data_IF_164038406254
#
_entry.id   IF_164038406254
#
_cell.length_a   1.000
_cell.length_b   1.000
_cell.length_c   1.000
_cell.angle_alpha   90.00
_cell.angle_beta   90.00
_cell.angle_gamma   90.00
#
_symmetry.space_group_name_H-M   'P 1'
#
loop_
_entity.id
_entity.type
_entity.pdbx_description
1 polymer ?
#
# COMPACT_ATOMS: atom_id res chain seq x y z
N UNK A 1 24.22 6.87 -15.35
CA UNK A 1 22.60 6.70 -15.77
C UNK A 1 21.68 7.30 -16.77
N UNK A 2 21.02 7.18 -17.65
CA UNK A 2 20.50 8.10 -18.76
C UNK A 2 19.36 8.87 -17.77
N UNK A 3 19.09 10.09 -17.87
CA UNK A 3 18.67 11.10 -16.80
C UNK A 3 16.52 10.49 -17.55
N UNK A 4 16.27 9.98 -17.07
CA UNK A 4 14.38 9.67 -17.41
C UNK A 4 13.63 10.94 -17.18
N UNK A 5 13.27 11.52 -18.31
CA UNK A 5 12.55 12.98 -18.86
C UNK A 5 11.06 12.47 -18.00
N UNK A 6 10.77 13.96 -17.21
CA UNK A 6 9.68 14.17 -16.47
C UNK A 6 8.63 13.59 -17.35
N UNK A 7 7.59 12.67 -17.33
CA UNK A 7 6.75 12.30 -17.44
C UNK A 7 5.65 13.57 -18.35
N UNK A 8 5.34 13.86 -19.91
CA UNK A 8 4.27 14.89 -20.54
C UNK A 8 2.70 13.96 -19.88
N UNK A 9 2.11 14.23 -19.01
CA UNK A 9 0.91 14.04 -18.69
C UNK A 9 -0.06 13.37 -19.74
N UNK A 10 -0.20 12.40 -20.05
CA UNK A 10 -1.40 11.21 -20.96
C UNK A 10 -2.29 10.88 -19.91
N UNK A 11 -2.62 11.67 -19.04
CA UNK A 11 -4.48 11.14 -18.67
C UNK A 11 -5.30 12.19 -19.02
N UNK A 12 -6.33 11.78 -19.60
CA UNK A 12 -7.33 13.25 -19.59
C UNK A 12 -7.61 13.75 -18.40
N UNK A 13 -7.27 15.60 -18.50
CA UNK A 13 -8.25 16.10 -17.52
C UNK A 13 -9.54 16.08 -17.93
N UNK A 14 -10.63 15.66 -17.12
CA UNK A 14 -11.85 16.29 -17.45
C UNK A 14 -12.46 16.04 -15.79
N UNK A 15 -12.31 14.92 -15.29
CA UNK A 15 -13.40 14.24 -14.22
C UNK A 15 -12.90 14.49 -12.30
N UNK A 16 -11.70 14.28 -12.47
CA UNK A 16 -11.16 14.55 -10.97
C UNK A 16 -11.83 16.02 -10.56
N UNK A 17 -11.36 16.98 -10.87
CA UNK A 17 -11.35 18.52 -10.52
C UNK A 17 -12.48 19.25 -10.97
N UNK A 18 -13.54 19.32 -10.38
CA UNK A 18 -14.95 19.68 -10.59
C UNK A 18 -15.43 20.49 -9.44
N UNK A 19 -14.23 21.55 -8.97
CA UNK A 19 -14.78 22.61 -8.08
C UNK A 19 -16.31 23.30 -8.11
N UNK A 20 -17.56 22.77 -8.15
CA UNK A 20 -18.95 23.85 -8.65
C UNK A 20 -18.86 25.15 -7.44
N UNK A 21 -18.30 25.72 -6.89
CA UNK A 21 -18.34 26.59 -6.06
C UNK A 21 -17.48 27.53 -7.61
N UNK A 22 -18.73 28.64 -8.43
CA UNK A 22 -18.15 29.58 -8.59
C UNK A 22 -18.50 30.92 -7.71
N UNK A 23 -17.64 31.16 -6.75
CA UNK A 23 -17.43 32.59 -6.11
C UNK A 23 -17.16 33.62 -7.11
N UNK A 24 -18.29 34.13 -6.81
CA UNK A 24 -18.29 35.53 -6.86
C UNK A 24 -16.78 36.32 -6.10
N UNK A 25 -16.51 36.78 -6.26
CA UNK A 25 -15.06 37.77 -6.42
C UNK A 25 -15.37 38.01 -4.49
N UNK A 26 -14.96 37.21 -3.62
CA UNK A 26 -15.06 37.22 -2.14
C UNK A 26 -13.85 37.13 -2.33
N UNK A 27 -12.82 37.66 -1.55
CA UNK A 27 -11.62 37.66 -1.08
C UNK A 27 -11.15 37.22 -0.09
N UNK A 28 -11.04 35.44 -0.18
CA UNK A 28 -10.50 34.54 0.61
C UNK A 28 -8.98 35.16 0.70
N UNK A 29 -8.82 36.05 0.90
CA UNK A 29 -7.67 36.49 0.79
C UNK A 29 -6.07 35.17 0.69
N UNK A 30 -5.92 34.36 -0.32
CA UNK A 30 -4.99 33.77 0.12
C UNK A 30 -5.47 32.02 -0.68
N UNK A 31 -6.14 32.20 -1.30
CA UNK A 31 -6.95 31.14 -2.24
C UNK A 31 -6.48 31.33 -3.60
N UNK A 32 -5.73 30.83 -4.52
CA UNK A 32 -5.91 30.54 -5.72
C UNK A 32 -6.20 29.97 -6.64
N UNK A 33 -7.47 29.84 -7.53
CA UNK A 33 -7.88 29.08 -8.77
C UNK A 33 -7.73 29.51 -10.12
N UNK A 34 -7.28 28.37 -10.99
CA UNK A 34 -7.21 28.71 -12.25
C UNK A 34 -8.14 27.96 -13.06
N UNK A 35 -8.77 28.17 -13.87
CA UNK A 35 -10.04 27.43 -14.64
C UNK A 35 -11.02 26.84 -13.71
N UNK A 36 -11.78 27.34 -12.47
CA UNK A 36 -12.19 27.15 -11.42
C UNK A 36 -11.36 25.34 -10.87
N UNK A 37 -10.17 25.46 -10.80
CA UNK A 37 -9.48 24.73 -10.19
C UNK A 37 -8.75 25.29 -8.99
N UNK A 38 -8.54 24.80 -8.05
CA UNK A 38 -7.85 25.24 -7.21
C UNK A 38 -6.51 24.64 -7.33
N UNK A 39 -5.88 25.68 -7.55
CA UNK A 39 -3.94 24.96 -7.70
C UNK A 39 -3.30 26.22 -6.66
N UNK A 40 -3.58 26.39 -5.87
CA UNK A 40 -2.76 27.13 -4.52
C UNK A 40 -3.17 28.05 -3.72
N UNK A 41 -2.21 27.86 -2.46
CA UNK A 41 -3.05 29.16 -1.36
C UNK A 41 -2.16 28.65 0.08
N UNK A 42 -1.68 30.09 0.70
CA UNK A 42 -1.47 29.78 2.24
C UNK A 42 -2.58 28.73 2.80
N UNK A 43 -1.55 28.05 4.01
CA UNK A 43 -1.84 27.04 4.54
C UNK A 43 -3.04 27.46 5.18
N UNK A 44 -3.37 28.52 5.99
CA UNK A 44 -4.00 29.11 6.70
C UNK A 44 -5.38 29.15 5.87
N UNK A 45 -6.00 29.33 4.62
CA UNK A 45 -6.81 29.95 3.78
C UNK A 45 -7.10 28.44 3.43
N UNK A 46 -6.26 27.82 3.21
CA UNK A 46 -6.40 26.12 2.80
C UNK A 46 -7.37 25.46 4.41
N UNK A 47 -6.53 25.97 5.16
CA UNK A 47 -7.39 25.38 6.50
C UNK A 47 -9.06 25.71 6.76
N UNK A 48 -8.59 27.43 6.78
CA UNK A 48 -10.37 27.55 6.60
C UNK A 48 -11.23 27.17 5.43
N UNK A 49 -10.54 26.96 3.97
CA UNK A 49 -11.49 26.17 3.63
C UNK A 49 -11.70 24.75 3.87
N UNK A 50 -11.25 23.89 4.66
CA UNK A 50 -11.83 22.77 5.25
C UNK A 50 -13.06 22.65 5.75
N UNK A 51 -12.75 23.77 6.41
CA UNK A 51 -14.18 23.90 7.46
C UNK A 51 -15.55 24.65 6.98
N UNK A 52 -16.23 23.65 7.28
CA UNK A 52 -17.70 23.95 6.25
C UNK A 52 -18.47 25.15 7.16
N UNK A 53 -19.31 26.05 6.45
CA UNK A 53 -19.67 27.37 6.38
C UNK A 53 -21.48 26.68 6.84
N UNK A 54 -22.48 27.95 7.17
CA UNK A 54 -23.95 27.91 6.70
C UNK A 54 -23.64 27.13 5.47
N UNK A 55 -23.15 27.95 4.06
CA UNK A 55 -23.43 28.04 2.69
C UNK A 55 -22.85 27.23 2.15
N UNK A 56 -21.37 26.85 2.55
CA UNK A 56 -20.54 25.67 1.93
C UNK A 56 -20.05 24.56 2.46
N UNK A 57 -19.70 23.45 2.04
CA UNK A 57 -19.45 22.48 2.57
C UNK A 57 -18.19 21.94 1.43
N UNK A 58 -16.70 21.50 2.10
CA UNK A 58 -15.80 21.47 0.84
C UNK A 58 -16.16 20.05 -0.04
N UNK A 59 -15.80 20.01 -1.53
CA UNK A 59 -16.04 18.85 -1.87
C UNK A 59 -15.33 17.46 -1.27
N UNK A 60 -15.75 16.33 -1.36
CA UNK A 60 -14.41 15.04 -0.77
C UNK A 60 -13.45 14.52 -1.13
N UNK A 61 -13.17 15.20 -2.74
CA UNK A 61 -11.73 15.32 -3.51
C UNK A 61 -11.20 16.29 -2.96
N UNK A 62 -11.75 17.49 -2.37
CA UNK A 62 -10.82 18.37 -1.46
C UNK A 62 -10.30 17.98 -0.32
N UNK A 63 -11.49 17.23 0.24
CA UNK A 63 -11.31 16.54 1.72
C UNK A 63 -9.99 15.92 1.91
N UNK A 64 -9.86 14.75 0.94
CA UNK A 64 -9.35 14.07 0.78
C UNK A 64 -7.97 14.53 0.48
N UNK A 65 -8.11 15.01 -0.48
CA UNK A 65 -6.52 15.49 -0.93
C UNK A 65 -5.70 16.70 0.04
N UNK A 66 -6.33 17.61 0.84
CA UNK A 66 -5.78 18.02 1.86
C UNK A 66 -5.68 17.63 3.18
N UNK A 67 -6.69 16.80 3.40
CA UNK A 67 -6.25 15.85 4.90
C UNK A 67 -4.73 14.68 4.32
N UNK A 68 -4.94 14.46 3.35
CA UNK A 68 -4.17 13.53 2.69
C UNK A 68 -2.44 14.35 3.36
N UNK A 69 -2.42 15.41 2.00
CA UNK A 69 -1.33 16.38 1.42
C UNK A 69 -0.82 17.26 3.12
N UNK A 70 -2.12 18.03 3.56
CA UNK A 70 -1.47 18.59 5.02
C UNK A 70 -0.86 18.01 5.74
N UNK A 71 -0.30 16.76 5.87
CA UNK A 71 0.93 16.18 6.81
C UNK A 71 2.26 16.42 6.36
N UNK A 72 2.17 17.30 5.04
CA UNK A 72 3.81 17.28 4.69
C UNK A 72 4.01 18.95 5.72
N UNK A 73 2.85 19.47 5.89
CA UNK A 73 2.91 20.99 6.19
C UNK A 73 2.79 21.42 7.54
N UNK A 74 1.70 20.49 8.44
CA UNK A 74 0.90 20.39 9.85
C UNK A 74 0.61 18.98 10.28
N UNK A 75 1.23 18.72 11.47
CA UNK A 75 0.52 17.89 12.41
C UNK A 75 -0.95 17.75 11.96
N UNK A 76 -1.66 16.25 11.85
CA UNK A 76 -2.92 16.10 12.28
C UNK A 76 -3.89 16.55 13.08
N UNK A 77 -2.81 16.48 14.56
CA UNK A 77 -3.34 16.68 15.73
C UNK A 77 -3.54 18.59 15.98
N UNK A 78 -2.52 19.05 15.63
CA UNK A 78 -2.47 20.35 15.11
C UNK A 78 -3.72 20.65 13.97
N UNK A 79 -3.46 20.14 13.20
CA UNK A 79 -5.04 20.72 12.14
C UNK A 79 -6.44 20.27 12.64
N UNK A 80 -6.14 19.09 13.65
CA UNK A 80 -7.63 18.71 14.36
C UNK A 80 -7.89 19.93 15.55
N UNK A 81 -6.91 21.00 15.56
CA UNK A 81 -7.07 21.57 16.82
C UNK A 81 -7.69 22.91 15.80
N UNK A 82 -6.81 23.36 15.10
CA UNK A 82 -7.23 24.56 14.20
C UNK A 82 -8.94 24.26 13.77
N UNK A 83 -9.13 23.14 13.54
CA UNK A 83 -10.69 23.36 12.63
C UNK A 83 -11.52 23.38 13.90
N UNK A 84 -11.01 22.75 15.28
CA UNK A 84 -11.87 23.11 16.14
C UNK A 84 -11.88 24.88 16.80
N UNK A 85 -10.94 25.52 16.77
CA UNK A 85 -11.01 26.36 16.90
C UNK A 85 -11.55 27.63 16.11
N UNK A 86 -11.58 27.19 14.50
CA UNK A 86 -12.18 27.83 13.73
C UNK A 86 -13.86 27.82 13.72
N UNK A 87 -14.40 26.14 14.32
CA UNK A 87 -15.35 25.90 14.23
C UNK A 87 -15.95 26.52 15.33
N UNK A 88 -15.45 27.08 16.70
CA UNK A 88 -15.48 27.66 17.55
C UNK A 88 -15.69 29.36 17.02
N UNK A 89 -14.88 29.98 16.32
CA UNK A 89 -14.98 31.09 16.32
C UNK A 89 -15.67 31.51 15.23
N UNK A 90 -16.14 30.89 14.25
CA UNK A 90 -17.73 30.98 13.56
C UNK A 90 -18.91 31.04 14.51
N UNK A 91 -18.65 30.42 15.73
CA UNK A 91 -20.05 30.77 16.65
C UNK A 91 -20.41 32.13 17.52
N UNK A 92 -18.85 32.65 17.31
CA UNK A 92 -19.02 33.67 18.51
C UNK A 92 -19.50 34.95 18.18
N UNK A 93 -19.78 35.41 16.54
CA UNK A 93 -19.69 36.08 15.40
C UNK A 93 -21.22 37.12 15.41
N UNK A 94 -21.97 36.79 16.13
CA UNK A 94 -23.18 37.24 16.61
C UNK A 94 -24.77 37.23 17.62
N UNK A 95 -25.33 37.48 17.80
CA UNK A 95 -26.57 37.55 18.75
C UNK A 95 -26.69 35.77 19.49
N UNK A 96 -26.44 35.70 20.60
CA UNK A 96 -27.11 34.79 21.45
C UNK A 96 -28.17 33.86 20.54
N UNK A 97 -29.43 34.65 20.42
CA UNK A 97 -30.24 33.35 19.70
C UNK A 97 -30.37 33.01 18.16
N UNK A 98 -29.49 34.32 17.53
CA UNK A 98 -28.85 33.89 15.94
C UNK A 98 -27.85 32.66 16.14
N UNK A 99 -27.61 32.54 16.93
CA UNK A 99 -26.04 31.32 17.58
C UNK A 99 -26.79 30.41 17.70
N UNK A 100 -27.70 29.92 18.29
CA UNK A 100 -28.65 28.40 18.14
C UNK A 100 -29.32 28.01 17.15
N UNK A 101 -29.72 28.83 15.84
CA UNK A 101 -30.18 28.73 14.82
C UNK A 101 -28.61 28.17 13.82
N UNK A 102 -27.47 29.03 14.00
CA UNK A 102 -26.94 29.00 12.79
C UNK A 102 -26.09 27.59 13.48
N UNK A 103 -25.77 27.32 14.86
CA UNK A 103 -25.37 25.98 15.26
C UNK A 103 -25.80 24.70 14.70
N UNK A 104 -27.36 24.95 14.78
CA UNK A 104 -27.97 23.87 13.98
C UNK A 104 -27.81 23.63 12.65
N UNK A 105 -27.84 24.50 11.74
CA UNK A 105 -27.06 24.41 10.46
C UNK A 105 -25.73 23.77 10.27
N UNK A 106 -24.63 24.37 11.23
CA UNK A 106 -23.48 24.09 10.82
C UNK A 106 -23.06 22.49 11.34
N UNK A 107 -23.34 22.41 12.56
CA UNK A 107 -23.24 21.06 13.33
C UNK A 107 -23.54 19.91 12.34
N UNK A 108 -24.15 19.25 11.67
CA UNK A 108 -24.40 18.69 10.31
C UNK A 108 -23.40 18.37 9.81
N UNK A 109 -22.69 19.45 9.54
CA UNK A 109 -21.99 19.68 8.34
C UNK A 109 -20.51 19.45 9.21
N UNK A 110 -19.93 19.76 10.11
CA UNK A 110 -18.71 19.57 10.88
C UNK A 110 -18.63 17.65 11.18
N UNK A 111 -19.92 17.24 11.74
CA UNK A 111 -19.93 16.05 12.19
C UNK A 111 -19.63 14.75 10.68
N UNK A 112 -20.46 15.54 9.58
CA UNK A 112 -20.01 14.73 8.34
C UNK A 112 -18.41 15.31 8.15
N UNK A 113 -17.54 16.14 7.99
CA UNK A 113 -16.41 16.51 8.11
C UNK A 113 -15.61 15.46 8.76
N UNK A 114 -15.91 15.14 10.25
CA UNK A 114 -15.13 14.21 11.34
C UNK A 114 -15.68 13.05 10.63
N UNK A 115 -16.74 12.68 10.27
CA UNK A 115 -17.02 11.74 10.10
C UNK A 115 -16.09 10.67 8.94
N UNK A 116 -16.15 11.67 7.97
CA UNK A 116 -15.49 11.60 6.37
C UNK A 116 -13.91 11.19 7.00
N UNK A 117 -13.34 12.17 8.00
CA UNK A 117 -11.72 12.22 8.51
C UNK A 117 -11.84 10.65 9.23
N UNK A 118 -12.19 10.57 9.85
CA UNK A 118 -12.17 8.94 10.90
C UNK A 118 -12.60 8.01 10.14
N UNK A 119 -12.64 7.91 9.01
CA UNK A 119 -13.05 7.42 8.23
C UNK A 119 -12.17 6.58 7.18
N UNK A 120 -11.32 7.94 7.00
CA UNK A 120 -10.60 8.06 5.77
C UNK A 120 -8.96 7.82 6.51
N UNK A 121 -8.87 8.87 7.72
CA UNK A 121 -7.84 8.30 8.23
C UNK A 121 -7.75 8.11 9.58
N UNK A 122 -8.26 6.72 9.95
CA UNK A 122 -8.77 6.41 11.00
C UNK A 122 -6.95 6.11 12.30
N UNK A 123 -5.82 6.19 11.39
CA UNK A 123 -4.28 6.21 12.23
C UNK A 123 -4.19 7.09 12.98
N UNK A 124 -4.59 8.58 12.73
CA UNK A 124 -4.93 10.04 12.98
C UNK A 124 -5.14 9.99 14.25
N UNK A 125 -5.94 8.88 14.76
CA UNK A 125 -7.30 9.18 16.14
C UNK A 125 -6.17 7.62 17.02
N UNK A 126 -5.16 7.29 16.28
CA UNK A 126 -4.10 6.55 17.65
C UNK A 126 -3.34 7.75 18.33
N UNK A 127 -3.32 8.82 18.15
CA UNK A 127 -2.55 10.11 18.91
C UNK A 127 -3.62 10.70 19.64
N UNK A 128 -3.33 10.45 21.35
CA UNK A 128 -4.27 10.71 22.46
C UNK A 128 -4.39 12.55 22.49
N UNK A 129 -3.77 13.24 21.18
CA UNK A 129 -3.92 15.06 21.14
C UNK A 129 -5.35 14.86 20.24
N UNK A 130 -5.53 13.78 19.08
CA UNK A 130 -5.88 14.15 17.68
C UNK A 130 -7.37 13.65 18.66
N UNK A 131 -7.58 12.59 19.60
CA UNK A 131 -8.71 11.50 20.14
C UNK A 131 -9.29 12.65 21.38
N UNK A 132 -8.57 13.33 22.32
CA UNK A 132 -8.88 14.09 23.24
C UNK A 132 -9.70 15.68 22.28
N UNK A 133 -9.09 15.96 20.63
CA UNK A 133 -10.10 16.72 20.43
C UNK A 133 -10.90 16.77 19.39
N UNK A 134 -11.10 15.56 18.77
CA UNK A 134 -12.37 14.72 18.82
C UNK A 134 -13.34 14.25 19.54
N UNK A 135 -13.19 13.90 21.03
CA UNK A 135 -14.48 13.90 21.33
C UNK A 135 -14.77 15.21 22.60
N UNK A 136 -13.55 16.47 22.39
CA UNK A 136 -14.25 17.49 22.89
C UNK A 136 -15.26 18.18 22.21
N UNK A 137 -15.09 18.45 20.96
CA UNK A 137 -15.60 19.08 19.72
C UNK A 137 -16.68 18.13 19.58
N UNK A 138 -16.97 17.03 19.65
CA UNK A 138 -18.16 16.07 19.23
C UNK A 138 -19.03 16.27 20.68
N UNK A 139 -18.17 16.54 21.37
CA UNK A 139 -19.09 16.43 22.83
C UNK A 139 -20.24 17.93 22.82
N UNK A 140 -19.29 19.33 22.60
CA UNK A 140 -19.97 20.30 22.28
C UNK A 140 -21.11 20.35 21.26
N UNK A 141 -20.86 19.33 19.94
CA UNK A 141 -22.05 19.64 19.26
C UNK A 141 -23.12 18.35 19.66
N UNK A 142 -23.16 17.51 20.57
CA UNK A 142 -24.25 16.93 21.05
C UNK A 142 -24.80 17.54 22.20
N UNK A 143 -24.60 18.86 23.09
CA UNK A 143 -24.95 19.49 24.08
C UNK A 143 -26.50 19.99 23.41
N UNK A 144 -27.33 19.22 23.30
CA UNK A 144 -28.94 19.53 22.93
C UNK A 144 -29.88 19.04 21.84
N UNK A 145 -29.02 18.24 21.39
CA UNK A 145 -29.96 17.39 20.36
C UNK A 145 -29.37 15.68 20.26
N UNK A 146 -30.66 14.93 20.43
CA UNK A 146 -30.66 13.52 20.42
C UNK A 146 -29.96 12.65 19.27
N UNK A 147 -30.07 12.93 18.09
CA UNK A 147 -29.81 12.59 16.44
C UNK A 147 -28.47 12.90 16.57
N UNK A 148 -28.04 14.14 16.97
CA UNK A 148 -26.57 14.50 17.10
C UNK A 148 -25.83 13.27 17.69
N UNK A 149 -26.16 13.20 18.98
CA UNK A 149 -25.72 12.44 20.38
C UNK A 149 -25.16 10.81 19.25
N UNK A 150 -26.86 10.35 18.83
CA UNK A 150 -26.37 8.79 17.94
C UNK A 150 -25.61 8.50 17.00
N UNK A 151 -25.08 9.91 15.99
CA UNK A 151 -24.31 10.10 14.69
C UNK A 151 -22.78 9.93 15.60
N UNK A 152 -22.90 11.03 16.53
CA UNK A 152 -21.52 10.75 17.16
C UNK A 152 -21.02 9.60 18.02
N UNK A 153 -22.29 9.04 18.56
CA UNK A 153 -21.68 7.58 19.12
C UNK A 153 -21.69 6.42 17.88
N UNK A 154 -22.37 6.49 17.07
CA UNK A 154 -21.88 5.39 15.62
C UNK A 154 -21.08 5.66 15.11
N UNK A 155 -20.30 6.83 14.87
CA UNK A 155 -19.23 7.44 14.37
C UNK A 155 -17.85 6.99 15.14
N UNK A 156 -17.47 7.64 16.43
CA UNK A 156 -17.20 7.14 17.40
C UNK A 156 -16.71 5.54 17.59
N UNK A 157 -17.67 4.89 17.81
CA UNK A 157 -17.86 3.04 17.65
C UNK A 157 -17.32 2.36 16.15
N UNK A 158 -17.47 3.06 15.49
CA UNK A 158 -17.19 2.68 14.06
C UNK A 158 -15.13 2.94 13.97
N UNK A 159 -15.40 3.81 14.38
CA UNK A 159 -13.64 4.43 14.55
C UNK A 159 -12.61 3.92 15.53
N UNK A 160 -13.08 2.83 16.70
CA UNK A 160 -12.75 2.41 17.53
C UNK A 160 -12.62 0.67 17.04
N UNK A 161 -13.78 0.58 16.09
CA UNK A 161 -13.75 -0.67 15.52
C UNK A 161 -12.65 -0.94 14.94
N UNK A 162 -12.78 0.47 13.81
CA UNK A 162 -11.69 -0.08 12.75
C UNK A 162 -10.00 0.17 13.64
N UNK A 163 -10.04 0.69 14.14
CA UNK A 163 -8.52 0.76 15.42
C UNK A 163 -8.08 -0.67 15.80
N UNK A 164 -9.47 -1.05 16.99
CA UNK A 164 -9.00 -2.49 17.28
C UNK A 164 -8.70 -3.47 16.24
N UNK A 165 -9.43 -3.42 14.84
CA UNK A 165 -9.19 -4.42 13.88
C UNK A 165 -7.82 -4.02 12.94
N UNK A 166 -7.43 -2.92 13.34
CA UNK A 166 -5.52 -2.75 12.56
C UNK A 166 -4.66 -3.21 13.81
N UNK A 167 -5.02 -3.18 14.97
CA UNK A 167 -3.83 -3.33 15.86
C UNK A 167 -3.89 -4.98 15.91
N UNK A 168 -5.39 -5.88 16.07
CA UNK A 168 -5.32 -7.24 16.12
C UNK A 168 -4.85 -7.76 14.76
N UNK A 169 -4.49 -6.89 13.41
CA UNK A 169 -4.22 -7.68 12.80
C UNK A 169 -2.27 -7.00 12.57
N UNK A 170 -2.28 -6.20 12.90
CA UNK A 170 -0.77 -6.26 13.23
C UNK A 170 -0.17 -6.94 14.25
N UNK A 171 -0.63 -7.79 15.26
CA UNK A 171 -0.64 -9.01 16.12
C UNK A 171 -0.80 -10.37 15.30
N UNK A 172 -1.47 -10.23 14.40
CA UNK A 172 -1.95 -11.62 13.80
C UNK A 172 -0.07 -11.44 12.60
N UNK A 173 0.10 -10.52 12.21
CA UNK A 173 1.16 -10.47 11.27
C UNK A 173 2.20 -10.74 11.96
N UNK A 174 2.52 -10.22 13.19
CA UNK A 174 3.60 -10.51 14.51
C UNK A 174 4.01 -12.32 14.53
N UNK A 175 3.13 -12.82 15.62
CA UNK A 175 2.67 -14.08 15.67
C UNK A 175 2.92 -15.02 14.26
N UNK A 176 2.78 -14.61 12.85
CA UNK A 176 2.62 -15.32 11.60
C UNK A 176 4.67 -15.05 11.15
N UNK A 177 4.91 -13.88 11.37
CA UNK A 177 6.24 -14.21 11.17
C UNK A 177 7.52 -14.76 12.57
N UNK A 178 6.79 -14.69 13.75
CA UNK A 178 7.38 -15.64 14.50
C UNK A 178 7.60 -16.75 14.26
N UNK A 179 6.04 -17.61 13.85
CA UNK A 179 5.79 -18.82 13.63
C UNK A 179 7.21 -19.04 11.97
N UNK A 180 7.06 -18.51 11.02
CA UNK A 180 7.83 -18.84 9.74
C UNK A 180 9.33 -18.64 10.19
N UNK A 181 9.35 -17.97 11.19
CA UNK A 181 11.00 -17.76 11.68
C UNK A 181 11.90 -19.09 12.80
N UNK A 182 10.32 -19.32 13.60
CA UNK A 182 10.35 -20.95 14.12
C UNK A 182 10.24 -22.04 13.15
N UNK A 183 9.99 -22.02 12.13
CA UNK A 183 9.61 -23.27 11.02
C UNK A 183 11.37 -22.92 10.27
N UNK A 184 12.17 -21.74 10.12
CA UNK A 184 12.96 -21.76 9.21
C UNK A 184 14.32 -22.25 10.53
N UNK A 185 13.92 -21.88 11.89
CA UNK A 185 15.40 -22.74 12.90
C UNK A 185 15.19 -24.21 13.19
N UNK A 186 13.49 -24.83 12.95
CA UNK A 186 14.18 -26.38 13.03
C UNK A 186 14.19 -26.74 11.37
N UNK A 187 13.98 -26.20 10.31
CA UNK A 187 14.49 -26.32 9.43
C UNK A 187 16.41 -26.57 8.93
N UNK A 188 16.59 -25.96 9.90
CA UNK A 188 18.63 -25.84 10.54
C UNK A 188 18.95 -27.42 10.90
N UNK A 189 17.75 -27.09 11.74
CA UNK A 189 18.20 -28.68 12.87
C UNK A 189 17.95 -30.04 12.64
N UNK A 190 17.05 -30.07 11.45
CA UNK A 190 16.48 -31.44 10.60
C UNK A 190 16.70 -32.00 9.36
N UNK A 191 16.96 -33.01 9.18
CA UNK A 191 17.50 -33.43 7.70
C UNK A 191 15.84 -33.00 6.95
N UNK A 192 16.49 -32.25 5.58
CA UNK A 192 15.27 -32.06 4.45
C UNK A 192 14.36 -32.80 4.05
N UNK A 193 14.09 -34.52 4.75
CA UNK A 193 13.68 -35.34 4.23
C UNK A 193 12.10 -35.70 4.75
N UNK A 194 11.82 -34.38 5.27
CA UNK A 194 10.70 -34.53 6.37
C UNK A 194 9.51 -33.83 5.42
N UNK A 195 10.08 -32.74 4.79
CA UNK A 195 9.24 -31.38 4.55
C UNK A 195 8.21 -31.99 3.19
N UNK A 196 6.75 -31.39 3.15
CA UNK A 196 5.86 -31.25 2.26
C UNK A 196 6.07 -30.09 1.68
N UNK A 197 6.40 -30.22 0.04
CA UNK A 197 6.57 -29.06 -0.67
C UNK A 197 5.27 -28.65 -1.42
N UNK A 198 4.85 -27.52 -1.75
CA UNK A 198 3.84 -26.95 -2.21
C UNK A 198 2.92 -27.70 -3.24
N UNK A 199 3.31 -28.72 -4.15
CA UNK A 199 2.77 -29.61 -4.97
C UNK A 199 1.84 -30.59 -4.21
N UNK A 200 2.37 -31.13 -2.93
CA UNK A 200 2.03 -31.90 -1.77
C UNK A 200 0.41 -31.36 -1.09
N UNK A 201 0.77 -29.46 -0.86
CA UNK A 201 -0.49 -28.54 -0.39
C UNK A 201 -1.41 -28.84 -0.84
N UNK A 202 -1.24 -28.18 -2.57
CA UNK A 202 -2.19 -27.57 -3.51
C UNK A 202 -1.01 -28.28 -5.03
N UNK A 203 -1.75 -29.13 -5.12
CA UNK A 203 -1.06 -29.31 -6.79
C UNK A 203 -2.70 -28.81 -7.74
N UNK A 204 -3.47 -27.88 -7.80
CA UNK A 204 -4.34 -27.15 -8.64
C UNK A 204 -3.65 -25.24 -9.15
N UNK A 205 -3.46 -25.08 -9.49
CA UNK A 205 -2.79 -23.55 -9.52
C UNK A 205 -3.90 -22.91 -9.58
N UNK A 206 -4.96 -22.80 -9.96
CA UNK A 206 -5.84 -21.88 -9.87
C UNK A 206 -6.28 -21.74 -8.10
N UNK A 207 -6.21 -22.60 -7.82
CA UNK A 207 -6.72 -22.54 -6.21
C UNK A 207 -5.28 -21.60 -5.39
N UNK A 208 -4.21 -21.95 -6.16
CA UNK A 208 -3.40 -21.09 -5.09
C UNK A 208 -2.79 -19.87 -5.97
N UNK A 209 -3.61 -18.94 -6.76
CA UNK A 209 -3.56 -18.08 -7.44
C UNK A 209 -4.57 -16.96 -6.25
N UNK A 210 -5.41 -18.24 -6.19
CA UNK A 210 -6.90 -17.75 -5.50
C UNK A 210 -6.56 -17.01 -4.06
N UNK A 211 -5.77 -18.02 -3.19
CA UNK A 211 -5.04 -18.06 -2.30
C UNK A 211 -4.41 -16.89 -2.06
N UNK A 212 -2.75 -16.39 -3.03
CA UNK A 212 -2.60 -15.19 -3.33
C UNK A 212 -3.09 -14.34 -3.28
N UNK A 213 -4.30 -14.26 -3.87
CA UNK A 213 -5.32 -13.01 -4.45
C UNK A 213 -5.43 -12.95 -2.67
N UNK A 214 -6.24 -14.04 -1.72
CA UNK A 214 -6.58 -13.65 -0.35
C UNK A 214 -5.55 -12.98 0.45
N UNK A 215 -4.82 -13.15 0.07
CA UNK A 215 -3.35 -12.83 0.88
C UNK A 215 -2.81 -11.71 0.91
N UNK A 216 -2.89 -10.73 -0.70
CA UNK A 216 -2.95 -9.91 -1.41
C UNK A 216 -4.10 -8.76 -0.92
N UNK A 217 -4.91 -9.08 -1.24
CA UNK A 217 -6.16 -8.33 -0.87
C UNK A 217 -6.28 -7.78 0.51
N UNK A 218 -5.93 -9.14 1.10
CA UNK A 218 -6.21 -8.86 3.22
C UNK A 218 -5.32 -7.83 3.50
N UNK A 219 -3.69 -7.70 3.09
CA UNK A 219 -2.89 -7.00 3.19
C UNK A 219 -2.99 -5.87 3.13
N UNK A 220 -3.56 -5.42 1.32
CA UNK A 220 -3.70 -4.17 1.53
C UNK A 220 -4.98 -3.74 1.50
N UNK A 221 -5.92 -4.11 2.26
CA UNK A 221 -7.31 -3.54 3.13
C UNK A 221 -6.60 -2.96 4.34
N UNK A 222 -5.30 -3.26 4.45
CA UNK A 222 -4.87 -2.63 5.98
C UNK A 222 -3.63 -1.36 5.60
N UNK A 223 -3.51 -0.95 4.30
CA UNK A 223 -2.19 -0.32 3.90
C UNK A 223 -3.45 1.34 4.18
N UNK A 224 -3.40 2.20 4.90
CA UNK A 224 -3.67 3.79 5.13
C UNK A 224 -3.03 4.29 3.75
N UNK A 225 -4.02 5.43 3.59
CA UNK A 225 -3.63 6.50 2.61
C UNK A 225 -2.70 7.44 2.86
N UNK A 226 -2.46 7.52 4.36
CA UNK A 226 -1.04 8.26 4.89
C UNK A 226 -0.03 7.80 4.84
N UNK A 227 -0.23 6.19 4.73
CA UNK A 227 1.12 5.43 4.67
C UNK A 227 2.06 5.78 3.37
N UNK A 228 1.15 6.34 2.14
CA UNK A 228 1.91 6.98 1.08
C UNK A 228 2.70 8.04 1.25
N UNK A 229 2.02 9.33 1.89
CA UNK A 229 2.55 10.10 2.30
C UNK A 229 4.21 10.06 3.23
N UNK A 230 4.08 9.26 4.08
CA UNK A 230 5.16 9.13 5.30
C UNK A 230 6.03 8.15 4.04
N UNK A 231 5.87 7.49 3.39
CA UNK A 231 7.21 6.77 2.62
C UNK A 231 7.91 7.67 1.67
N UNK A 232 7.56 9.16 1.70
CA UNK A 232 8.26 10.11 1.13
C UNK A 232 8.60 11.30 1.36
N UNK A 233 8.16 11.90 2.71
CA UNK A 233 8.71 13.04 3.55
C UNK A 233 10.49 12.78 3.53
N UNK A 234 10.81 13.30 2.80
CA UNK A 234 12.18 13.57 2.61
C UNK A 234 13.12 13.63 3.18
N UNK A 235 14.12 12.83 3.88
CA UNK A 235 15.11 13.13 5.07
C UNK A 235 16.01 13.67 3.89
N UNK A 236 15.35 15.58 4.54
CA UNK A 236 16.77 16.53 3.81
C UNK A 236 17.92 16.56 5.05
N UNK A 237 19.02 16.36 4.44
CA UNK A 237 20.37 15.99 5.11
C UNK A 237 20.86 17.44 5.78
N UNK A 238 19.88 18.18 5.29
CA UNK A 238 20.82 19.86 5.74
C UNK A 238 19.54 20.61 6.90
N UNK A 239 18.40 19.83 7.03
CA UNK A 239 17.57 19.88 8.17
C UNK A 239 17.97 19.82 9.54
N UNK A 240 18.69 20.44 10.45
CA UNK A 240 18.69 20.64 11.78
C UNK A 240 17.82 20.63 12.80
N UNK A 241 16.52 20.99 12.11
CA UNK A 241 15.17 20.62 12.93
C UNK A 241 14.50 19.56 12.82
N UNK A 242 14.50 18.32 13.46
CA UNK A 242 14.38 17.05 13.37
C UNK A 242 12.61 17.37 12.85
N UNK A 243 12.68 16.60 11.86
CA UNK A 243 11.55 16.78 11.13
C UNK A 243 10.40 16.07 12.11
N UNK A 244 9.35 16.78 11.85
CA UNK A 244 8.09 16.56 13.03
C UNK A 244 7.68 15.09 12.79
N UNK A 245 8.60 14.50 12.10
CA UNK A 245 7.64 12.85 11.47
C UNK A 245 8.57 11.90 11.86
N UNK A 246 9.96 12.21 12.85
CA UNK A 246 11.45 11.26 13.24
C UNK A 246 10.61 10.03 13.85
N UNK A 247 9.51 10.12 14.64
CA UNK A 247 9.39 8.94 15.82
C UNK A 247 8.30 8.29 15.58
N UNK A 248 7.55 8.26 14.27
CA UNK A 248 6.62 7.18 13.79
C UNK A 248 7.12 6.02 13.79
N UNK A 249 6.91 4.94 14.16
CA UNK A 249 7.00 3.66 14.00
C UNK A 249 6.75 3.69 11.89
N UNK A 250 7.58 3.25 11.10
CA UNK A 250 7.21 3.70 9.63
C UNK A 250 6.17 2.66 9.72
N UNK A 251 5.63 3.07 8.69
CA UNK A 251 4.59 2.42 7.39
C UNK A 251 4.42 0.92 7.40
N UNK A 252 3.54 0.08 8.95
CA UNK A 252 4.32 -1.36 9.36
C UNK A 252 3.49 -2.05 8.38
N UNK A 253 2.05 -1.82 7.36
CA UNK A 253 1.45 -2.21 6.56
C UNK A 253 1.95 -1.90 5.30
N UNK A 254 2.18 -1.11 4.62
CA UNK A 254 2.65 -0.68 3.36
C UNK A 254 4.53 -1.39 3.68
N UNK A 255 5.44 -1.74 4.19
CA UNK A 255 6.60 -2.17 5.06
C UNK A 255 6.04 -3.82 4.69
N UNK A 256 5.19 -4.21 5.77
CA UNK A 256 5.00 -5.40 5.35
C UNK A 256 4.30 -6.14 4.31
N UNK A 257 4.02 -5.62 3.55
CA UNK A 257 3.48 -5.20 2.09
C UNK A 257 4.51 -5.85 0.98
N UNK A 258 5.68 -4.94 1.24
CA UNK A 258 6.61 -5.03 0.24
C UNK A 258 7.46 -6.55 0.80
N UNK A 259 7.79 -7.03 2.12
CA UNK A 259 8.13 -7.95 2.70
C UNK A 259 7.21 -9.12 2.05
N UNK A 260 6.12 -9.36 1.76
CA UNK A 260 5.19 -10.03 1.48
C UNK A 260 5.97 -10.53 0.29
N UNK A 261 5.99 -9.43 -1.09
CA UNK A 261 5.95 -9.58 -2.28
C UNK A 261 7.72 -10.30 -2.14
N UNK A 262 8.85 -9.88 -1.13
CA UNK A 262 9.76 -10.33 -1.16
C UNK A 262 10.02 -11.77 -0.67
N UNK A 263 9.27 -12.07 0.24
CA UNK A 263 8.43 -13.43 0.68
C UNK A 263 8.14 -14.33 -0.08
N UNK A 264 7.40 -13.91 -1.21
CA UNK A 264 6.79 -14.95 -2.07
C UNK A 264 8.14 -15.23 -2.83
N UNK A 265 8.59 -13.76 -3.61
CA UNK A 265 9.52 -14.47 -4.59
C UNK A 265 10.99 -15.60 -4.07
N UNK A 266 10.74 -15.34 -2.34
CA UNK A 266 11.79 -16.20 -2.09
C UNK A 266 11.46 -17.52 -1.80
N UNK A 267 10.16 -17.43 -1.60
CA UNK A 267 9.15 -19.04 -1.82
C UNK A 267 9.37 -19.58 -2.88
N UNK A 268 9.29 -18.91 -4.14
CA UNK A 268 8.96 -19.67 -4.74
C UNK A 268 10.61 -20.25 -5.27
N UNK A 269 11.42 -19.28 -5.10
CA UNK A 269 12.84 -20.03 -5.31
C UNK A 269 13.15 -21.05 -4.24
N UNK A 270 12.69 -21.40 -3.26
CA UNK A 270 13.06 -22.19 -2.24
C UNK A 270 12.49 -23.29 -2.55
N UNK A 271 10.98 -23.53 -3.22
CA UNK A 271 10.24 -24.66 -3.85
C UNK A 271 11.38 -25.03 -4.81
N UNK A 272 11.89 -24.63 -5.71
CA UNK A 272 12.33 -24.77 -6.99
C UNK A 272 13.78 -25.64 -6.74
N UNK A 273 14.76 -24.69 -6.09
CA UNK A 273 16.13 -25.19 -5.74
C UNK A 273 15.76 -26.64 -3.96
N UNK A 274 14.68 -26.26 -3.80
CA UNK A 274 14.81 -27.27 -2.26
C UNK A 274 14.85 -28.97 -3.08
N UNK A 275 14.23 -29.39 -3.82
CA UNK A 275 13.81 -31.10 -4.93
C UNK A 275 15.30 -31.22 -5.39
N UNK A 276 15.53 -32.54 -4.68
CA UNK A 276 16.73 -33.34 -5.07
C UNK A 276 16.47 -33.61 -6.73
N UNK A 277 15.50 -33.99 -7.01
CA UNK A 277 14.95 -34.29 -8.73
C UNK A 277 14.71 -33.95 -9.55
N UNK A 278 15.51 -33.48 -10.05
CA UNK A 278 15.66 -32.74 -11.47
C UNK A 278 14.02 -32.78 -11.95
N UNK A 279 13.30 -34.07 -12.53
CA UNK A 279 11.90 -33.75 -12.63
C UNK A 279 11.12 -33.42 -12.03
N UNK A 280 11.01 -33.19 -10.47
CA UNK A 280 10.31 -32.83 -9.63
C UNK A 280 10.85 -31.15 -9.95
N UNK A 281 11.94 -30.59 -9.43
CA UNK A 281 12.28 -29.52 -9.98
C UNK A 281 11.45 -28.37 -11.34
N UNK A 282 11.43 -29.39 -12.51
CA UNK A 282 10.79 -28.78 -13.30
C UNK A 282 9.46 -28.82 -13.38
N UNK A 283 8.52 -30.09 -12.80
CA UNK A 283 7.54 -29.94 -12.07
C UNK A 283 6.61 -28.41 -11.65
N UNK A 284 7.70 -28.25 -11.13
CA UNK A 284 7.53 -27.07 -9.87
C UNK A 284 7.59 -25.60 -10.53
N UNK A 285 8.56 -26.03 -11.26
CA UNK A 285 8.67 -24.57 -12.37
C UNK A 285 7.22 -24.63 -13.20
N UNK A 286 6.82 -25.58 -13.84
CA UNK A 286 5.72 -25.74 -14.81
C UNK A 286 4.55 -24.82 -13.88
N UNK A 287 4.60 -25.62 -12.75
CA UNK A 287 3.34 -24.87 -11.68
C UNK A 287 3.56 -23.73 -11.22
N UNK A 288 4.50 -23.17 -10.70
CA UNK A 288 4.49 -22.11 -11.15
C UNK A 288 3.66 -20.67 -11.98
N UNK A 289 5.01 -21.19 -13.41
CA UNK A 289 4.11 -20.78 -14.33
C UNK A 289 2.75 -20.67 -14.87
N UNK A 290 1.94 -21.80 -14.36
CA UNK A 290 0.59 -22.14 -14.79
C UNK A 290 -0.18 -20.93 -13.27
N UNK A 291 0.78 -21.41 -11.91
CA UNK A 291 -0.09 -20.08 -11.20
C UNK A 291 0.60 -18.05 -11.57
N UNK A 292 1.54 -18.42 -11.97
CA UNK A 292 1.77 -16.71 -12.43
C UNK A 292 0.33 -16.50 -13.55
N UNK A 293 0.46 -17.22 -14.31
CA UNK A 293 -0.77 -16.90 -15.40
C UNK A 293 -1.90 -16.62 -14.95
N UNK A 294 -2.25 -17.48 -14.19
CA UNK A 294 -3.81 -17.32 -13.11
C UNK A 294 -3.59 -16.31 -12.51
N UNK A 295 -2.27 -15.80 -12.18
CA UNK A 295 -2.34 -14.43 -11.19
C UNK A 295 -2.88 -13.13 -12.09
N UNK A 296 -2.02 -13.42 -13.50
CA UNK A 296 -2.47 -12.29 -14.39
C UNK A 296 -4.46 -12.46 -15.29
N UNK A 297 -4.47 -13.33 -15.15
CA UNK A 297 -5.74 -13.63 -15.38
C UNK A 297 -7.02 -12.88 -14.46
N UNK A 298 -6.86 -13.36 -12.93
CA UNK A 298 -7.64 -12.49 -11.83
C UNK A 298 -7.11 -10.92 -12.07
N UNK A 299 -5.78 -10.44 -12.38
CA UNK A 299 -5.46 -9.28 -12.53
C UNK A 299 -5.17 -9.15 -11.39
N UNK A 300 -3.98 -10.23 -10.21
CA UNK A 300 -3.28 -9.98 -9.64
C UNK A 300 -1.80 -9.51 -10.02
N UNK A 301 -1.36 -8.26 -10.34
CA UNK A 301 0.16 -8.42 -10.59
C UNK A 301 0.74 -8.53 -10.10
N UNK A 302 0.85 -8.16 -8.54
CA UNK A 302 2.01 -7.99 -7.42
C UNK A 302 2.10 -9.66 -7.35
N UNK A 303 1.72 -10.98 -7.06
CA UNK A 303 2.14 -11.79 -7.29
C UNK A 303 2.53 -12.76 -8.33
N UNK A 304 2.06 -12.08 -9.29
CA UNK A 304 2.14 -12.46 -10.91
C UNK A 304 4.26 -12.03 -11.17
N UNK A 305 4.47 -10.53 -10.19
CA UNK A 305 5.68 -10.10 -10.28
C UNK A 305 6.59 -10.75 -9.30
N UNK A 306 6.07 -11.08 -8.25
CA UNK A 306 7.22 -11.71 -7.48
C UNK A 306 7.02 -13.24 -8.01
N UNK A 307 6.25 -14.22 -8.85
CA UNK A 307 7.00 -15.37 -8.74
C UNK A 307 7.71 -15.54 -9.74
N UNK A 308 7.77 -13.99 -10.98
CA UNK A 308 8.37 -14.04 -11.96
C UNK A 308 10.28 -13.72 -11.54
N UNK A 309 10.00 -12.93 -10.26
CA UNK A 309 11.57 -12.35 -9.87
C UNK A 309 11.66 -13.52 -9.28
N UNK A 310 10.82 -14.40 -8.69
CA UNK A 310 12.01 -15.61 -7.74
C UNK A 310 12.21 -16.76 -8.58
N UNK A 311 11.75 -17.13 -10.01
CA UNK A 311 12.27 -17.61 -10.96
C UNK A 311 13.32 -16.89 -11.55
N UNK A 312 13.58 -15.78 -11.96
CA UNK A 312 14.79 -14.92 -12.27
C UNK A 312 15.43 -14.74 -11.11
N UNK A 313 15.67 -15.32 -10.00
CA UNK A 313 16.65 -15.25 -9.55
C UNK A 313 17.55 -15.92 -9.94
N UNK A 314 19.11 -16.06 -9.63
CA UNK A 314 20.19 -16.52 -10.11
C UNK A 314 20.43 -18.07 -9.79
N UNK A 315 20.12 -18.20 -8.47
CA UNK A 315 20.34 -19.66 -8.42
C UNK A 315 19.17 -20.59 -8.77
N UNK A 316 18.17 -20.21 -9.22
CA UNK A 316 16.88 -20.77 -10.31
C UNK A 316 17.24 -20.87 -11.61
N UNK A 317 17.93 -19.51 -11.94
CA UNK A 317 17.82 -19.19 -13.50
C UNK A 317 19.65 -19.89 -14.14
N UNK A 318 20.10 -20.70 -13.08
CA UNK A 318 21.56 -21.22 -13.66
C UNK A 318 21.09 -22.42 -13.95
N UNK A 319 19.94 -23.41 -13.29
CA UNK A 319 19.46 -24.83 -13.11
C UNK A 319 19.31 -25.29 -14.75
N UNK A 320 20.36 -24.96 -15.29
CA UNK A 320 19.77 -24.83 -17.15
C UNK A 320 19.56 -26.38 -17.50
N UNK A 321 19.82 -27.47 -16.72
CA UNK A 321 19.48 -29.04 -16.77
C UNK A 321 17.99 -28.99 -16.71
N UNK A 322 17.78 -28.26 -15.27
CA UNK A 322 15.99 -28.53 -15.24
C UNK A 322 15.57 -27.46 -16.02
N UNK A 323 15.77 -26.51 -16.39
CA UNK A 323 15.24 -25.16 -17.43
C UNK A 323 15.22 -26.10 -19.10
N UNK A 324 16.07 -26.99 -19.44
CA UNK A 324 15.59 -27.71 -20.34
C UNK A 324 14.63 -28.71 -20.33
N UNK A 325 13.98 -29.13 -19.28
CA UNK A 325 13.00 -30.07 -19.22
C UNK A 325 11.58 -29.22 -19.09
N UNK A 326 11.72 -27.97 -19.04
CA UNK A 326 10.27 -26.98 -18.85
C UNK A 326 9.80 -26.26 -20.02
N UNK A 327 8.77 -26.06 -20.10
CA UNK A 327 7.78 -25.89 -21.00
C UNK A 327 7.98 -23.81 -21.00
N UNK A 328 9.48 -22.82 -21.43
CA UNK A 328 9.70 -21.83 -21.32
C UNK A 328 8.00 -21.01 -22.05
N UNK A 329 7.48 -21.22 -23.17
CA UNK A 329 6.47 -20.17 -23.99
C UNK A 329 5.71 -19.90 -23.22
N UNK A 330 4.94 -20.48 -22.30
CA UNK A 330 4.28 -19.69 -20.81
C UNK A 330 4.69 -18.41 -20.29
N UNK A 331 6.04 -18.80 -19.60
CA UNK A 331 7.00 -18.27 -19.11
C UNK A 331 7.51 -16.72 -19.67
N UNK A 332 7.66 -17.39 -21.05
CA UNK A 332 8.40 -15.81 -21.53
C UNK A 332 7.33 -14.87 -21.92
N UNK A 333 5.94 -15.49 -22.48
CA UNK A 333 5.00 -14.49 -22.85
C UNK A 333 4.87 -13.90 -21.79
N UNK A 334 4.99 -14.00 -20.08
CA UNK A 334 4.52 -13.48 -19.01
C UNK A 334 5.32 -12.33 -18.45
N UNK A 335 7.12 -12.78 -18.57
CA UNK A 335 7.87 -11.79 -18.71
C UNK A 335 8.10 -11.26 -19.72
N UNK A 336 7.73 -11.07 -20.61
CA UNK A 336 6.91 -10.00 -22.04
C UNK A 336 5.98 -8.73 -21.48
N UNK A 337 4.61 -9.76 -20.88
CA UNK A 337 4.01 -8.67 -20.23
C UNK A 337 4.63 -8.00 -19.05
N UNK A 338 5.52 -8.41 -17.95
CA UNK A 338 5.82 -7.51 -17.16
C UNK A 338 7.51 -6.90 -17.37
N UNK A 339 7.61 -6.96 -18.60
CA UNK A 339 9.06 -6.45 -19.11
C UNK A 339 9.44 -4.87 -18.67
N UNK A 340 10.18 -4.56 -18.21
CA UNK A 340 10.52 -3.15 -17.59
C UNK A 340 10.53 -2.05 -18.79
N UNK A 341 11.22 -2.55 -19.67
CA UNK A 341 10.94 -1.40 -21.39
C UNK A 341 10.04 -0.48 -21.45
N UNK A 342 10.08 0.52 -21.81
CA UNK A 342 9.25 1.66 -22.23
C UNK A 342 8.40 1.84 -21.04
N UNK A 343 9.11 1.58 -19.76
CA UNK A 343 8.79 2.31 -18.42
C UNK A 343 7.31 1.09 -17.90
N UNK A 344 7.50 -0.29 -18.39
CA UNK A 344 6.24 -0.80 -17.91
C UNK A 344 5.50 -0.93 -19.21
N UNK A 345 5.66 -0.48 -20.41
CA UNK A 345 4.53 -0.20 -21.42
C UNK A 345 3.44 -1.52 -21.77
N UNK A 346 3.98 -2.96 -21.41
CA UNK A 346 3.10 -4.13 -21.54
C UNK A 346 2.07 -4.03 -20.21
N UNK A 347 2.50 -4.13 -19.26
CA UNK A 347 1.96 -3.97 -17.86
C UNK A 347 1.58 -3.20 -17.68
N UNK A 348 1.82 -1.68 -17.76
CA UNK A 348 0.31 -0.70 -17.89
C UNK A 348 -0.77 -0.61 -18.50
N UNK A 349 -0.30 -1.49 -19.93
CA UNK A 349 -1.53 -1.88 -21.04
C UNK A 349 -2.99 -2.82 -20.20
N UNK A 350 -2.15 -3.68 -19.74
CA UNK A 350 -2.87 -4.71 -18.83
C UNK A 350 -3.69 -4.10 -17.95
N UNK A 351 -2.98 -3.02 -17.32
CA UNK A 351 -3.35 -2.61 -15.94
C UNK A 351 -4.50 -1.88 -16.13
N UNK A 352 -4.28 -1.08 -17.32
CA UNK A 352 -5.41 -0.32 -17.76
C UNK A 352 -6.32 -1.12 -17.86
N UNK A 353 -6.33 -2.56 -18.73
CA UNK A 353 -7.55 -3.18 -18.85
C UNK A 353 -7.98 -3.88 -17.59
N UNK A 354 -7.11 -4.45 -16.86
CA UNK A 354 -7.87 -4.94 -15.49
C UNK A 354 -8.62 -3.70 -14.70
N UNK A 355 -8.22 -2.26 -14.81
CA UNK A 355 -9.31 -1.11 -14.29
C UNK A 355 -10.60 -0.48 -15.05
N UNK A 356 -10.10 -0.87 -16.34
CA UNK A 356 -11.58 -0.66 -17.12
C UNK A 356 -12.61 -2.31 -16.53
N UNK A 357 -12.28 -3.60 -16.72
CA UNK A 357 -13.14 -4.42 -16.55
C UNK A 357 -13.63 -4.31 -15.05
N UNK A 358 -12.73 -3.78 -13.81
CA UNK A 358 -13.54 -3.21 -12.51
C UNK A 358 -14.79 -2.21 -12.76
N UNK A 359 -14.67 -1.83 -13.44
CA UNK A 359 -15.45 -0.39 -13.29
C UNK A 359 -16.64 -0.84 -13.87
N UNK A 360 -16.55 -1.98 -15.17
CA UNK A 360 -17.95 -2.45 -16.05
C UNK A 360 -17.99 -3.94 -15.40
N UNK A 361 -17.73 -4.13 -14.27
CA UNK A 361 -17.93 -5.46 -14.15
C UNK A 361 -18.93 -5.98 -13.34
N UNK A 362 -19.51 -7.11 -13.40
CA UNK A 362 -20.87 -7.91 -13.70
C UNK A 362 -20.60 -8.58 -11.88
N UNK A 363 -19.22 -9.14 -11.85
CA UNK A 363 -19.70 -10.00 -10.93
C UNK A 363 -18.04 -9.32 -9.60
N UNK A 364 -18.04 -10.17 -8.47
CA UNK A 364 -17.15 -9.27 -7.54
C UNK A 364 -15.54 -9.71 -8.30
N UNK A 365 -15.12 -11.08 -8.91
CA UNK A 365 -14.39 -11.59 -9.85
C UNK A 365 -13.34 -10.59 -10.20
N UNK A 366 -14.11 -9.58 -11.24
CA UNK A 366 -13.75 -8.89 -12.48
C UNK A 366 -13.40 -7.34 -11.88
N UNK A 367 -13.96 -7.29 -10.70
CA UNK A 367 -13.17 -6.41 -9.65
C UNK A 367 -11.71 -6.41 -9.34
N UNK A 368 -11.41 -7.19 -9.10
CA UNK A 368 -9.83 -7.60 -8.41
C UNK A 368 -8.67 -6.98 -9.43
N UNK A 369 -8.08 -5.93 -9.00
CA UNK A 369 -6.84 -5.33 -9.81
C UNK A 369 -6.28 -4.67 -8.19
N UNK A 370 -4.92 -5.54 -8.42
CA UNK A 370 -4.01 -5.86 -7.16
C UNK A 370 -2.61 -5.25 -8.30
N UNK A 371 -2.24 -3.89 -8.31
CA UNK A 371 -1.14 -3.39 -9.16
C UNK A 371 0.14 -4.12 -8.69
N UNK A 372 1.28 -3.91 -9.35
CA UNK A 372 2.77 -4.19 -9.41
C UNK A 372 2.89 -3.05 -7.84
N UNK A 373 3.13 -3.04 -7.01
CA UNK A 373 3.26 -2.53 -6.29
C UNK A 373 4.15 -1.60 -5.89
N UNK A 374 5.47 -1.89 -6.00
CA UNK A 374 6.65 -1.42 -5.97
C UNK A 374 6.64 -0.52 -7.21
N UNK A 375 6.07 -0.69 -8.27
CA UNK A 375 6.27 0.47 -9.71
C UNK A 375 5.27 1.38 -9.25
N UNK A 376 4.11 1.53 -8.42
CA UNK A 376 3.26 2.16 -8.36
C UNK A 376 3.58 2.93 -7.07
N UNK A 377 4.12 2.78 -6.32
CA UNK A 377 5.33 3.52 -5.16
C UNK A 377 6.39 3.86 -5.90
N UNK A 378 6.89 3.69 -6.69
CA UNK A 378 8.04 4.53 -7.83
C UNK A 378 7.22 5.56 -8.35
N UNK A 379 6.23 5.52 -9.19
CA UNK A 379 5.74 6.22 -9.59
C UNK A 379 5.07 7.67 -8.70
N UNK A 380 4.13 7.33 -7.66
CA UNK A 380 4.11 8.34 -6.57
C UNK A 380 5.33 8.96 -6.22
N UNK A 381 6.47 8.15 -5.81
CA UNK A 381 7.38 8.75 -5.45
C UNK A 381 8.01 10.02 -6.51
N UNK A 382 7.99 9.58 -7.82
CA UNK A 382 8.56 10.70 -9.01
C UNK A 382 7.43 11.24 -9.19
N UNK A 383 6.37 11.22 -9.02
CA UNK A 383 5.45 12.58 -8.73
C UNK A 383 5.39 13.55 -7.63
N UNK A 384 5.91 13.03 -6.41
CA UNK A 384 6.42 13.98 -5.44
C UNK A 384 7.47 14.66 -5.63
N UNK A 385 8.68 13.58 -6.48
CA UNK A 385 10.07 14.21 -6.20
C UNK A 385 9.86 15.26 -7.36
N UNK A 386 9.30 15.68 -9.02
CA UNK A 386 9.01 16.29 -9.75
C UNK A 386 8.07 17.39 -9.83
N UNK A 387 7.85 18.14 -8.27
CA UNK A 387 7.01 18.90 -8.19
C UNK A 387 7.59 19.74 -7.02
N UNK A 388 7.78 21.06 -6.35
CA UNK A 388 7.70 21.79 -5.02
C UNK A 388 6.66 21.70 -4.29
N UNK A 389 6.33 21.22 -2.98
CA UNK A 389 5.76 21.50 -2.42
C UNK A 389 4.84 22.79 -1.92
N UNK A 390 5.57 23.87 -2.09
CA UNK A 390 5.78 25.04 -1.88
C UNK A 390 5.86 25.69 -3.12
N UNK A 391 5.03 27.01 -3.58
CA UNK A 391 5.82 27.88 -4.98
C UNK A 391 6.79 28.78 -4.12
N UNK A 392 7.01 29.59 -5.19
CA UNK A 392 7.99 30.79 -4.54
C UNK A 392 7.81 31.53 -3.67
N UNK A 393 6.02 32.00 -3.54
CA UNK A 393 4.96 32.63 -3.11
C UNK A 393 5.20 32.23 -1.28
N UNK A 394 5.41 31.24 -1.23
CA UNK A 394 5.36 30.11 0.09
C UNK A 394 3.72 29.57 0.03
N UNK A 395 2.94 29.98 -1.33
CA UNK A 395 1.76 28.85 -1.09
C UNK A 395 2.11 27.64 -1.24
N UNK A 396 1.01 26.53 -0.51
CA UNK A 396 0.99 24.98 -1.34
C UNK A 396 0.84 25.01 -1.96
N UNK A 397 1.29 24.35 -2.99
CA UNK A 397 1.28 23.77 -4.72
C UNK A 397 0.46 22.75 -4.56
N UNK A 398 -1.32 22.53 -4.17
CA UNK A 398 -2.42 22.00 -4.42
C UNK A 398 -2.51 21.54 -5.77
N UNK A 399 -2.21 21.83 -7.04
CA UNK A 399 -1.53 21.43 -8.23
C UNK A 399 -1.34 19.89 -8.28
N UNK A 400 -0.42 19.85 -7.44
CA UNK A 400 0.86 18.82 -7.35
C UNK A 400 0.24 18.01 -6.34
N UNK A 401 -1.07 18.18 -5.18
CA UNK A 401 -1.74 17.51 -4.44
C UNK A 401 -3.01 16.58 -5.03
N UNK A 402 -3.52 17.31 -5.91
CA UNK A 402 -4.67 16.93 -7.05
C UNK A 402 -3.87 15.55 -7.84
N UNK A 403 -2.86 15.89 -8.07
CA UNK A 403 -2.20 14.51 -8.88
C UNK A 403 -1.84 13.60 -7.95
N UNK A 404 -1.50 13.81 -6.90
CA UNK A 404 -1.11 12.70 -5.85
C UNK A 404 -2.39 12.14 -5.21
N UNK A 405 -3.17 12.54 -5.00
CA UNK A 405 -4.35 12.53 -4.34
C UNK A 405 -5.27 11.82 -5.08
N UNK A 406 -4.73 11.38 -6.80
CA UNK A 406 -5.72 11.07 -7.69
C UNK A 406 -4.93 9.81 -7.65
N UNK A 407 -3.72 9.36 -7.91
CA UNK A 407 -2.96 7.91 -7.89
C UNK A 407 -3.73 7.51 -5.99
N UNK A 408 -3.82 7.80 -5.32
CA UNK A 408 -3.84 7.29 -3.93
C UNK A 408 -5.48 6.81 -3.93
N UNK A 409 -6.41 7.82 -4.67
CA UNK A 409 -7.54 7.52 -4.47
C UNK A 409 -8.02 6.04 -5.73
N UNK A 410 -7.36 6.18 -6.56
CA UNK A 410 -7.14 5.12 -7.80
C UNK A 410 -6.93 3.51 -6.55
N UNK A 411 -6.28 3.56 -5.89
CA UNK A 411 -5.46 2.79 -4.92
C UNK A 411 -6.51 2.53 -3.69
N UNK A 412 -7.36 3.65 -3.42
CA UNK A 412 -7.85 3.49 -2.25
C UNK A 412 -9.26 2.77 -2.54
N UNK A 413 -9.85 2.54 -3.88
CA UNK A 413 -11.03 2.01 -5.06
C UNK A 413 -10.33 0.41 -4.59
N UNK A 414 -9.34 0.16 -5.16
CA UNK A 414 -8.98 -1.01 -5.42
C UNK A 414 -8.81 -1.91 -4.19
N UNK A 415 -8.75 -1.36 -2.67
CA UNK A 415 -8.28 -2.09 -2.25
C UNK A 415 -9.60 -2.44 -1.20
N UNK A 416 -10.67 -2.02 -1.77
CA UNK A 416 -12.16 -2.35 -1.12
C UNK A 416 -12.86 -3.39 -1.75
N UNK A 417 -12.28 -3.92 -2.25
CA UNK A 417 -12.52 -5.08 -2.81
C UNK A 417 -12.23 -6.79 -2.10
N UNK A 418 -13.76 -7.26 -1.91
CA UNK A 418 -13.47 -8.27 -1.32
C UNK A 418 -13.06 -9.44 -1.97
N UNK A 419 -12.33 -10.62 -1.51
CA UNK A 419 -11.95 -11.64 -2.19
C UNK A 419 -13.35 -12.70 -2.55
N UNK A 420 -13.85 -12.78 -3.54
CA UNK A 420 -14.42 -13.88 -3.64
C UNK A 420 -14.42 -15.07 -3.53
N UNK A 421 -13.31 -15.64 -3.69
CA UNK A 421 -12.87 -17.31 -3.74
C UNK A 421 -12.42 -17.58 -2.56
N UNK A 422 -13.20 -18.79 -2.51
CA UNK A 422 -12.73 -19.65 -1.28
C UNK A 422 -11.89 -19.87 -0.38
N UNK A 423 -11.64 -19.82 0.70
CA UNK A 423 -10.97 -19.96 2.07
C UNK A 423 -10.06 -21.10 2.24
N UNK A 424 -8.78 -21.55 1.82
CA UNK A 424 -8.19 -23.18 2.29
C UNK A 424 -6.86 -22.15 3.26
N UNK A 425 -7.60 -22.87 4.43
CA UNK A 425 -6.60 -22.49 5.69
C UNK A 425 -5.45 -22.89 5.88
N UNK A 426 -5.21 -24.05 4.35
CA UNK A 426 -4.06 -25.21 4.97
C UNK A 426 -3.09 -24.65 3.90
N UNK A 427 -3.54 -24.31 2.47
CA UNK A 427 -2.83 -23.48 1.96
C UNK A 427 -2.22 -22.41 2.25
N UNK A 428 -2.95 -21.04 2.70
CA UNK A 428 -2.68 -20.32 3.39
C UNK A 428 -1.64 -20.11 4.63
N UNK A 429 -2.03 -20.89 5.55
CA UNK A 429 -0.98 -21.36 6.59
C UNK A 429 0.73 -21.51 6.05
N UNK A 430 0.74 -22.62 4.91
CA UNK A 430 1.60 -22.86 4.12
C UNK A 430 2.38 -21.80 3.46
N UNK A 431 1.43 -21.39 2.72
CA UNK A 431 2.12 -19.89 2.15
C UNK A 431 2.88 -18.71 2.80
N UNK A 432 1.70 -18.46 4.07
CA UNK A 432 2.55 -17.76 5.08
C UNK A 432 3.19 -17.86 5.84
N UNK A 433 3.94 -19.52 6.23
CA UNK A 433 4.83 -20.04 7.20
C UNK A 433 5.78 -20.49 6.97
N UNK A 434 6.06 -21.26 5.42
CA UNK A 434 6.71 -22.21 5.16
C UNK A 434 8.15 -21.36 5.54
N UNK A 435 8.79 -22.31 5.64
CA UNK A 435 10.42 -21.62 5.95
C UNK A 435 11.07 -21.24 4.16
N UNK A 436 11.75 -19.89 4.23
CA UNK A 436 12.11 -19.64 2.98
C UNK A 436 14.03 -19.11 3.23
N UNK A 437 14.35 -20.10 2.15
CA UNK A 437 15.60 -19.64 2.13
C UNK A 437 16.29 -18.54 2.09
N UNK A 438 17.11 -18.20 2.79
CA UNK A 438 18.07 -16.71 2.33
C UNK A 438 19.13 -17.25 0.55
N UNK A 439 19.60 -15.50 0.55
CA UNK A 439 20.19 -15.72 -0.88
C UNK A 439 21.19 -16.69 -0.56
N UNK A 440 21.93 -16.79 0.08
CA UNK A 440 22.91 -17.56 0.32
C UNK A 440 22.93 -19.61 0.03
N UNK A 441 22.03 -19.79 1.17
CA UNK A 441 21.03 -21.08 0.97
C UNK A 441 20.62 -21.07 -0.33
N UNK A 442 19.80 -20.56 -1.14
CA UNK A 442 19.42 -20.50 -2.58
C UNK A 442 20.96 -21.51 -3.01
N UNK A 443 21.56 -20.19 -3.12
CA UNK A 443 22.52 -21.09 -3.85
C UNK A 443 23.53 -21.85 -3.23
N UNK A 444 23.52 -22.59 -2.17
CA UNK A 444 23.91 -23.86 -1.82
C UNK A 444 22.97 -24.72 -2.45
N UNK A 445 21.86 -24.81 -2.51
CA UNK A 445 20.25 -25.97 -2.57
C UNK A 445 20.85 -25.75 -3.98
N UNK A 446 21.12 -24.55 -5.03
CA UNK A 446 20.88 -24.44 -6.15
C UNK A 446 22.69 -25.30 -6.64
N UNK A 447 23.54 -24.98 -6.43
CA UNK A 447 24.80 -26.27 -6.61
C UNK A 447 24.75 -27.12 -5.88
N UNK A 448 23.95 -27.71 -4.88
CA UNK A 448 23.60 -29.25 -4.66
C UNK A 448 22.78 -29.92 -5.57
N UNK A 449 22.01 -29.32 -6.08
CA UNK A 449 20.95 -29.68 -7.34
C UNK A 449 21.68 -29.54 -8.18
N UNK A 450 22.71 -28.77 -9.24
CA UNK A 450 23.32 -28.70 -10.32
C UNK A 450 24.92 -27.97 -10.22
N UNK A 451 25.72 -28.81 -9.93
CA UNK A 451 27.33 -28.44 -9.63
C UNK A 451 27.72 -27.53 -10.31
N UNK A 452 28.19 -26.34 -9.83
CA UNK A 452 29.24 -25.48 -10.49
C UNK A 452 29.83 -25.78 -12.06
N UNK A 453 29.37 -24.86 -12.98
CA UNK A 453 29.31 -24.61 -14.38
C UNK A 453 30.88 -24.04 -14.66
N UNK A 454 31.10 -23.12 -14.02
CA UNK A 454 32.53 -22.20 -14.17
C UNK A 454 33.42 -21.90 -12.64
N UNK A 455 34.84 -21.47 -12.99
CA UNK A 455 35.62 -21.53 -12.01
C UNK A 455 35.01 -20.24 -10.96
N UNK A 456 34.29 -19.31 -11.43
CA UNK A 456 33.65 -18.09 -10.71
C UNK A 456 33.00 -18.97 -9.61
N UNK A 457 31.94 -19.66 -10.03
CA UNK A 457 30.78 -20.28 -9.35
C UNK A 457 31.57 -21.50 -8.51
N UNK A 458 32.23 -22.26 -9.08
CA UNK A 458 32.89 -22.91 -7.90
C UNK A 458 33.95 -22.25 -6.52
N UNK A 459 34.27 -21.31 -7.32
CA UNK A 459 35.21 -20.30 -6.39
C UNK A 459 34.00 -19.89 -4.99
N UNK A 460 32.58 -19.48 -5.50
CA UNK A 460 31.67 -19.01 -4.53
C UNK A 460 31.33 -20.38 -4.10
N UNK A 461 30.78 -21.38 -4.53
CA UNK A 461 30.37 -22.61 -3.92
C UNK A 461 31.36 -22.86 -2.99
N UNK A 462 32.67 -22.72 -3.00
CA UNK A 462 33.77 -22.83 -2.08
C UNK A 462 33.42 -21.88 -0.56
N UNK A 463 33.40 -20.97 -1.37
CA UNK A 463 33.20 -19.57 -0.27
C UNK A 463 31.91 -20.15 0.93
N UNK A 464 31.10 -19.78 0.26
CA UNK A 464 29.61 -20.74 1.03
C UNK A 464 30.18 -21.77 1.66
N UNK A 465 30.44 -22.86 1.40
CA UNK A 465 30.70 -24.08 2.03
C UNK A 465 31.43 -23.51 2.92
N UNK A 466 32.81 -23.07 3.22
CA UNK A 466 33.65 -21.94 4.31
C UNK A 466 33.02 -21.40 5.32
N UNK A 467 31.85 -20.28 4.90
CA UNK A 467 31.13 -19.93 5.92
C UNK A 467 30.14 -20.16 6.70
N UNK A 468 29.67 -21.55 6.07
CA UNK A 468 28.82 -22.71 6.70
C UNK A 468 29.64 -23.47 7.81
N UNK A 469 30.74 -24.02 7.78
CA UNK A 469 32.09 -24.43 8.54
C UNK A 469 32.05 -23.86 9.25
N UNK A 470 32.79 -22.67 9.29
CA UNK A 470 33.16 -21.14 10.58
C UNK A 470 32.27 -21.01 11.28
N UNK A 471 30.59 -20.97 10.96
CA UNK A 471 29.65 -20.74 11.77
C UNK A 471 29.23 -21.54 12.45
N UNK A 472 30.11 -23.18 12.67
CA UNK A 472 30.06 -24.08 13.49
C UNK A 472 30.98 -24.13 14.25
N UNK A 473 32.11 -24.00 14.36
CA UNK A 473 33.43 -23.76 14.75
C UNK A 473 33.17 -22.94 16.22
N UNK A 474 32.23 -22.00 16.52
CA UNK A 474 32.35 -20.69 17.38
C UNK A 474 31.51 -21.14 18.19
N UNK A 475 30.66 -21.72 18.30
CA UNK A 475 29.74 -22.29 19.64
C UNK A 475 30.11 -23.89 20.01
N UNK A 476 31.35 -24.13 19.81
CA UNK A 476 31.67 -25.40 20.69
C UNK A 476 33.41 -24.41 21.59
#
# INVERSE_FOLDING_TARGET
>A
MPQTPPFPGMFGSSGYNKNLYQSKEEDYGGLYYHENNLVSGSLEALIQHLVPSVAYYPDRTYIFTFLLSSRLFIHPYELMSKVCHLCVDHQRLSDPQADKVRIRKIAPKILQLLTEWTETFPYDFRDERMMRSLKELTHRLGTGDELYRKTVQQMTQALIRKLTAVSQYEEALAKINSTATDRLTVLKTKPQSIQRDILTICSDPFTLAQQLTHIELERLSYIGPEEFVQAFVQKDPLDNEKSCFSDRKKASNLEAYVEWFNRLSYLVATEICMPVKKKHRARVIEFFIDVARECFNIGNFNSLMAIISGMNMSPVSRLKKTWGKVKTAKFDILEHQMDPSSNFYNYRTALRGATQRSITAHTSREKIVIPFFSLLIKDIYFLNEGCSNRLPNGHVNFEKFWELAKQVSEFMTWKKVECPFEKDRKILQYLLTAPVFSEDALYLASYESEGPENNMEKDRWKSLRCSLFIGRTVHT
#
